data_IF_358001324995
#
_entry.id   IF_358001324995
#
_cell.length_a   1.000
_cell.length_b   1.000
_cell.length_c   1.000
_cell.angle_alpha   90.00
_cell.angle_beta   90.00
_cell.angle_gamma   90.00
#
_symmetry.space_group_name_H-M   'P 1'
#
loop_
_entity.id
_entity.type
_entity.pdbx_description
1 polymer ?
#
# COMPACT_ATOMS: atom_id res chain seq x y z
N UNK A 1 6.48 15.88 16.43
CA UNK A 1 5.09 15.84 16.46
C UNK A 1 4.81 16.10 14.81
N UNK A 2 4.54 15.26 13.80
CA UNK A 2 3.32 13.92 13.90
C UNK A 2 2.16 14.68 13.45
N UNK A 3 2.41 13.61 12.41
CA UNK A 3 0.99 14.33 11.27
C UNK A 3 -0.28 15.08 12.12
N UNK A 4 -1.16 15.92 10.89
CA UNK A 4 -2.64 16.18 11.57
C UNK A 4 -3.45 15.29 11.98
N UNK A 5 -4.22 15.71 12.70
CA UNK A 5 -5.68 14.24 12.96
C UNK A 5 -6.20 14.18 11.98
N UNK A 6 -6.08 14.89 10.95
CA UNK A 6 -6.45 14.74 9.29
C UNK A 6 -5.75 13.39 8.60
N UNK A 7 -4.91 13.94 8.31
CA UNK A 7 -3.73 13.32 7.77
C UNK A 7 -3.40 11.64 8.22
N UNK A 8 -3.80 11.36 9.87
CA UNK A 8 -3.87 10.16 10.40
C UNK A 8 -5.15 9.48 9.98
N UNK A 9 -6.44 10.48 9.84
CA UNK A 9 -8.01 10.01 9.71
C UNK A 9 -7.74 9.37 7.99
N UNK A 10 -7.24 10.23 7.29
CA UNK A 10 -7.36 10.38 5.77
C UNK A 10 -6.05 8.28 5.60
N UNK A 11 -5.12 8.60 6.01
CA UNK A 11 -4.17 7.53 6.06
C UNK A 11 -4.99 5.52 6.70
N UNK A 12 -5.79 6.29 7.82
CA UNK A 12 -6.00 5.39 8.75
C UNK A 12 -7.12 4.66 7.79
N UNK A 13 -8.36 5.49 7.41
CA UNK A 13 -9.36 5.35 6.18
C UNK A 13 -8.95 4.21 5.33
N UNK A 14 -7.77 3.90 4.97
CA UNK A 14 -7.26 2.98 3.91
C UNK A 14 -7.34 1.55 4.22
N UNK A 15 -7.73 0.96 5.63
CA UNK A 15 -7.93 0.09 6.33
C UNK A 15 -9.53 -0.51 5.74
N UNK A 16 -10.02 0.55 5.37
CA UNK A 16 -11.34 0.38 5.08
C UNK A 16 -12.11 -0.85 3.82
N UNK A 17 -10.94 -0.78 2.71
CA UNK A 17 -11.53 -1.56 1.65
C UNK A 17 -11.13 -2.86 2.25
N UNK A 18 -9.54 -2.72 2.72
CA UNK A 18 -9.17 -4.81 3.50
C UNK A 18 -10.55 -4.78 3.90
N UNK A 19 -10.70 -4.41 4.96
CA UNK A 19 -11.94 -4.80 5.93
C UNK A 19 -12.96 -5.11 5.21
N UNK A 20 -13.79 -4.61 4.24
CA UNK A 20 -14.80 -4.94 3.27
C UNK A 20 -14.32 -6.07 2.85
N UNK A 21 -13.18 -6.73 2.09
CA UNK A 21 -12.76 -7.61 0.93
C UNK A 21 -12.71 -8.90 2.26
N UNK A 22 -12.31 -8.52 3.43
CA UNK A 22 -12.45 -9.73 4.28
C UNK A 22 -14.07 -10.20 4.42
N UNK A 23 -14.85 -8.97 4.57
CA UNK A 23 -16.18 -9.11 5.44
C UNK A 23 -16.90 -9.37 3.88
N UNK A 24 -16.42 -9.30 2.90
CA UNK A 24 -17.33 -9.62 1.46
C UNK A 24 -16.66 -11.25 1.16
N UNK A 25 -15.53 -11.75 1.63
CA UNK A 25 -15.27 -13.00 1.82
C UNK A 25 -15.82 -14.00 2.59
N UNK A 26 -16.37 -13.38 3.86
CA UNK A 26 -17.37 -14.32 5.30
C UNK A 26 -18.70 -13.97 4.30
N UNK A 27 -18.80 -13.09 3.91
CA UNK A 27 -20.67 -13.54 3.15
C UNK A 27 -20.77 -13.83 2.12
N UNK A 28 -19.86 -14.49 1.70
CA UNK A 28 -19.86 -15.34 0.18
C UNK A 28 -18.77 -16.73 0.88
N UNK A 29 -18.57 -16.98 1.89
CA UNK A 29 -17.90 -18.11 2.22
C UNK A 29 -18.22 -19.36 0.94
N UNK A 30 -19.37 -19.69 1.29
CA UNK A 30 -20.42 -20.91 0.83
C UNK A 30 -20.15 -20.83 -0.71
N UNK A 31 -20.24 -19.41 -1.50
CA UNK A 31 -20.08 -19.65 -2.90
C UNK A 31 -18.35 -20.11 -3.22
N UNK A 32 -17.44 -19.76 -2.06
CA UNK A 32 -16.01 -19.88 -2.63
C UNK A 32 -15.58 -21.18 -3.03
N UNK A 33 -14.77 -21.47 -4.37
CA UNK A 33 -14.36 -22.38 -4.56
C UNK A 33 -13.84 -23.36 -3.83
N UNK A 34 -14.01 -24.87 -3.60
CA UNK A 34 -13.47 -26.02 -2.99
C UNK A 34 -12.86 -26.59 -4.16
N UNK A 35 -11.68 -27.62 -4.63
CA UNK A 35 -10.63 -26.79 -3.24
C UNK A 35 -10.14 -25.01 -3.28
N UNK A 36 -9.77 -24.60 -2.69
CA UNK A 36 -9.85 -23.30 -2.42
C UNK A 36 -8.42 -22.29 -2.94
N UNK A 37 -8.34 -21.92 -4.08
CA UNK A 37 -6.63 -21.46 -4.77
C UNK A 37 -6.01 -20.71 -3.72
N UNK A 38 -4.83 -21.49 -3.17
CA UNK A 38 -3.83 -20.32 -2.14
C UNK A 38 -2.60 -19.94 -2.92
N UNK A 39 -2.37 -19.77 -4.01
CA UNK A 39 -1.08 -19.69 -5.02
C UNK A 39 -1.47 -18.96 -6.39
N UNK A 40 -1.01 -18.04 -6.66
CA UNK A 40 -1.17 -18.00 -8.03
C UNK A 40 0.39 -17.33 -8.97
N UNK A 41 0.53 -18.19 -10.41
CA UNK A 41 1.54 -17.86 -10.46
C UNK A 41 1.46 -16.64 -11.36
N UNK A 42 2.56 -15.46 -12.06
CA UNK A 42 2.51 -14.61 -12.95
C UNK A 42 2.20 -14.45 -14.01
N UNK A 43 1.55 -15.42 -14.13
CA UNK A 43 0.36 -15.73 -15.50
C UNK A 43 -1.27 -15.35 -14.76
N UNK A 44 -1.47 -14.89 -13.23
CA UNK A 44 -2.73 -14.91 -13.12
C UNK A 44 -3.30 -16.26 -12.87
N UNK A 45 -2.72 -17.45 -12.80
CA UNK A 45 -3.16 -18.46 -12.89
C UNK A 45 -2.97 -19.42 -11.06
N UNK A 46 -4.12 -19.65 -10.96
CA UNK A 46 -4.01 -20.65 -9.66
C UNK A 46 -3.44 -21.58 -10.12
N UNK A 47 -2.14 -22.17 -9.28
CA UNK A 47 -1.25 -23.01 -9.28
C UNK A 47 -0.88 -23.65 -8.16
N UNK A 48 -1.56 -23.16 -6.70
CA UNK A 48 -1.97 -24.20 -5.63
C UNK A 48 -2.81 -24.13 -4.94
N UNK A 49 -3.40 -25.10 -4.76
CA UNK A 49 -4.81 -25.42 -4.24
C UNK A 49 -5.02 -25.71 -2.38
N UNK A 50 -5.88 -26.02 -2.27
CA UNK A 50 -5.70 -26.37 -0.99
C UNK A 50 -7.46 -26.53 -0.19
N UNK A 51 -8.06 -27.78 0.73
CA UNK A 51 -9.00 -27.64 1.46
C UNK A 51 -9.33 -26.03 1.82
N UNK A 52 -10.77 -25.77 1.19
CA UNK A 52 -11.69 -24.42 2.03
C UNK A 52 -11.63 -24.33 3.64
N UNK A 53 -11.10 -23.48 3.91
CA UNK A 53 -11.40 -22.99 5.03
C UNK A 53 -11.43 -21.64 5.17
N UNK A 54 -12.08 -21.51 6.63
CA UNK A 54 -11.63 -20.18 6.80
C UNK A 54 -10.61 -19.38 7.22
N UNK A 55 -9.82 -20.37 7.86
CA UNK A 55 -8.39 -19.61 7.89
C UNK A 55 -7.56 -19.76 6.56
N UNK A 56 -7.64 -20.69 5.74
CA UNK A 56 -7.00 -20.63 4.15
C UNK A 56 -7.69 -19.09 3.26
N UNK A 57 -9.49 -18.94 3.33
CA UNK A 57 -9.54 -17.76 3.18
C UNK A 57 -9.40 -16.65 3.83
N UNK A 58 -9.37 -16.34 4.93
CA UNK A 58 -8.96 -15.09 5.99
C UNK A 58 -7.18 -15.00 6.02
N UNK A 59 -6.52 -15.93 5.42
CA UNK A 59 -5.13 -15.79 5.79
C UNK A 59 -4.43 -14.68 4.68
N UNK A 60 -4.95 -13.87 3.74
CA UNK A 60 -4.34 -13.13 3.07
C UNK A 60 -4.88 -11.64 3.56
N UNK A 61 -6.16 -11.91 4.21
CA UNK A 61 -6.56 -10.33 4.63
C UNK A 61 -6.08 -10.18 6.02
N UNK A 62 -5.30 -11.43 6.59
CA UNK A 62 -4.90 -11.13 7.62
C UNK A 62 -3.46 -10.09 7.88
N UNK A 63 -2.67 -11.13 6.72
CA UNK A 63 -1.55 -10.56 6.24
C UNK A 63 -1.88 -9.21 6.17
N UNK A 64 -2.01 -9.20 5.19
CA UNK A 64 -2.60 -7.47 4.85
C UNK A 64 -2.81 -6.07 5.80
N UNK A 65 -3.95 -7.13 6.94
CA UNK A 65 -3.79 -6.41 7.84
C UNK A 65 -2.89 -5.97 9.09
N UNK A 66 -2.12 -6.52 9.34
CA UNK A 66 -0.94 -7.26 9.84
C UNK A 66 -0.18 -6.23 9.71
N UNK A 67 0.93 -6.40 7.69
CA UNK A 67 1.04 -5.20 7.03
C UNK A 67 0.87 -4.01 7.10
N UNK A 68 -0.18 -3.67 7.39
CA UNK A 68 -0.99 -2.45 7.14
C UNK A 68 -0.55 -1.90 8.42
N UNK A 69 -0.33 -2.42 9.40
CA UNK A 69 -0.07 -1.83 10.96
C UNK A 69 1.28 -1.55 10.80
N UNK A 70 2.22 -2.29 10.80
CA UNK A 70 3.69 -2.62 10.68
C UNK A 70 3.90 -1.02 9.95
N UNK A 71 3.34 -1.16 8.56
CA UNK A 71 3.79 0.09 7.75
C UNK A 71 2.95 1.48 8.95
N UNK A 72 2.40 1.02 8.68
CA UNK A 72 0.98 2.65 9.32
C UNK A 72 1.80 2.94 11.18
N UNK A 73 2.62 1.79 11.53
CA UNK A 73 3.02 2.09 12.81
C UNK A 73 4.66 2.64 12.67
N UNK A 74 5.40 2.06 11.31
CA UNK A 74 7.17 2.15 11.20
C UNK A 74 7.15 3.56 10.61
N UNK A 75 6.16 3.75 9.56
CA UNK A 75 6.43 4.40 8.38
C UNK A 75 6.88 5.71 8.47
N UNK A 76 5.52 6.18 9.51
CA UNK A 76 6.09 7.62 9.87
C UNK A 76 6.89 8.17 10.66
N UNK A 77 7.82 6.66 11.57
CA UNK A 77 8.97 7.13 12.18
C UNK A 77 10.32 6.92 11.53
N UNK A 78 10.33 6.13 10.52
CA UNK A 78 11.17 5.82 9.54
C UNK A 78 11.72 7.67 8.99
N UNK A 79 13.06 8.09 9.45
CA UNK A 79 13.91 9.34 9.32
C UNK A 79 15.54 9.14 9.72
N UNK A 80 16.19 9.06 8.37
CA UNK A 80 17.37 9.17 8.21
C UNK A 80 17.73 10.07 6.62
N UNK A 81 18.27 10.93 6.63
CA UNK A 81 19.49 11.51 5.79
C UNK A 81 21.16 12.34 6.57
N UNK A 82 21.37 12.40 5.89
CA UNK A 82 22.62 12.83 6.84
C UNK A 82 22.77 14.43 6.78
N UNK A 83 21.37 14.77 6.79
CA UNK A 83 21.08 16.75 6.93
C UNK A 83 19.99 16.69 8.35
N UNK A 84 19.33 15.45 8.75
CA UNK A 84 18.65 15.50 10.05
C UNK A 84 17.56 14.78 9.82
N UNK A 85 16.38 14.77 10.71
CA UNK A 85 15.47 13.85 11.12
C UNK A 85 13.98 15.03 10.60
N UNK A 86 13.83 13.98 9.26
CA UNK A 86 12.74 14.56 8.02
C UNK A 86 11.56 13.76 8.19
N UNK A 87 10.60 13.41 8.84
CA UNK A 87 9.44 12.56 8.50
C UNK A 87 8.64 12.72 6.85
N UNK A 88 8.14 11.29 6.68
CA UNK A 88 7.62 11.37 5.33
C UNK A 88 6.71 12.72 5.35
N UNK A 89 6.12 13.41 3.66
CA UNK A 89 5.36 14.25 3.53
C UNK A 89 4.21 13.63 3.98
N UNK A 90 3.25 14.55 4.34
CA UNK A 90 1.71 13.68 4.83
C UNK A 90 0.97 12.82 3.51
N UNK A 91 1.36 13.67 2.27
CA UNK A 91 1.00 13.18 1.29
C UNK A 91 1.40 11.68 0.51
N UNK A 92 2.44 11.79 0.77
CA UNK A 92 3.29 10.59 0.91
C UNK A 92 2.58 9.28 1.80
N UNK A 93 2.83 9.45 2.66
CA UNK A 93 2.35 8.64 3.95
C UNK A 93 0.69 8.24 3.57
N UNK A 94 -0.35 9.55 3.16
CA UNK A 94 -1.74 9.05 2.96
C UNK A 94 -1.39 7.73 1.90
N UNK A 95 -0.65 8.74 0.66
CA UNK A 95 -0.99 7.77 -0.41
C UNK A 95 0.04 5.92 -0.54
N UNK A 96 0.97 6.05 0.47
CA UNK A 96 1.42 4.44 0.89
C UNK A 96 0.12 3.85 1.43
N UNK A 97 -0.50 4.44 2.14
CA UNK A 97 -1.49 3.80 3.28
C UNK A 97 -2.79 3.93 1.97
N UNK A 98 -3.06 4.37 1.57
CA UNK A 98 -3.88 4.01 0.39
C UNK A 98 -3.55 2.99 -0.59
N UNK A 99 -2.56 2.97 -1.29
CA UNK A 99 -1.97 2.20 -2.39
C UNK A 99 -2.04 0.24 -1.38
N UNK A 100 -1.40 0.41 -0.29
CA UNK A 100 -1.55 -0.79 0.46
C UNK A 100 -3.30 -1.02 0.66
N UNK A 101 -3.82 -0.22 1.39
CA UNK A 101 -5.27 -0.66 1.73
C UNK A 101 -6.27 -0.60 -0.13
N UNK A 102 -5.62 -0.67 -0.81
CA UNK A 102 -6.10 -1.13 -2.36
C UNK A 102 -5.97 -2.30 -2.53
N UNK A 103 -4.26 -2.82 -2.66
CA UNK A 103 -3.77 -3.73 -3.34
C UNK A 103 -4.25 -4.99 -2.24
N UNK A 104 -3.81 -4.82 -1.69
CA UNK A 104 -4.22 -6.01 -0.04
C UNK A 104 -5.70 -6.72 -0.84
N UNK A 105 -6.42 -5.80 -0.12
CA UNK A 105 -8.15 -6.54 -0.63
C UNK A 105 -8.19 -7.26 -2.20
N UNK A 106 -7.42 -6.20 -3.16
CA UNK A 106 -7.86 -6.90 -4.46
C UNK A 106 -6.93 -8.43 -4.68
N UNK A 107 -5.46 -8.80 -3.78
CA UNK A 107 -4.99 -9.42 -3.97
C UNK A 107 -6.14 -10.89 -3.11
N UNK A 108 -6.91 -10.43 -2.07
CA UNK A 108 -7.78 -11.10 -1.36
C UNK A 108 -8.66 -11.30 -2.17
N UNK A 109 -8.73 -10.54 -3.10
CA UNK A 109 -10.75 -11.28 -3.95
C UNK A 109 -10.03 -11.94 -5.22
N UNK A 110 -8.75 -12.12 -5.08
CA UNK A 110 -8.61 -12.98 -6.49
C UNK A 110 -9.62 -14.34 -6.79
N UNK A 111 -9.75 -14.84 -5.92
CA UNK A 111 -10.62 -16.55 -5.44
C UNK A 111 -11.63 -16.06 -6.14
N UNK A 112 -12.14 -15.19 -6.16
CA UNK A 112 -13.89 -14.34 -6.75
C UNK A 112 -13.18 -14.23 -8.27
N UNK A 113 -12.66 -12.90 -8.35
CA UNK A 113 -12.92 -12.44 -9.57
C UNK A 113 -11.94 -12.54 -10.49
N UNK A 114 -11.24 -13.75 -9.93
CA UNK A 114 -10.39 -14.47 -10.99
C UNK A 114 -10.30 -16.05 -11.55
N UNK A 115 -11.40 -16.28 -12.66
CA UNK A 115 -11.63 -17.15 -13.31
C UNK A 115 -10.19 -18.61 -12.87
N UNK A 116 -10.32 -20.07 -12.95
CA UNK A 116 -9.00 -20.92 -12.68
C UNK A 116 -8.48 -20.90 -14.03
N UNK A 117 -8.90 -20.50 -15.15
CA UNK A 117 -8.43 -20.33 -16.85
C UNK A 117 -7.61 -19.13 -16.09
N UNK A 118 -7.68 -18.36 -15.46
CA UNK A 118 -6.67 -16.78 -15.55
C UNK A 118 -7.05 -15.67 -15.93
N UNK A 119 -6.24 -14.59 -15.30
CA UNK A 119 -6.61 -13.51 -15.95
C UNK A 119 -5.27 -12.68 -16.22
N UNK A 120 -4.79 -12.28 -17.49
CA UNK A 120 -3.55 -11.78 -17.49
C UNK A 120 -3.46 -10.40 -17.44
N UNK A 121 -5.06 -9.72 -17.51
CA UNK A 121 -4.67 -8.32 -16.95
C UNK A 121 -4.75 -8.42 -15.68
N UNK A 122 -4.71 -9.01 -14.60
CA UNK A 122 -4.48 -8.47 -13.46
C UNK A 122 -3.16 -7.70 -13.07
N UNK A 123 -1.88 -8.47 -13.13
CA UNK A 123 -0.82 -8.29 -12.87
C UNK A 123 -0.41 -6.38 -13.36
N UNK A 124 -1.18 -6.25 -14.77
CA UNK A 124 -0.70 -4.46 -14.86
C UNK A 124 -2.27 -4.00 -13.91
N UNK A 125 -3.25 -4.12 -13.58
CA UNK A 125 -4.48 -3.74 -12.73
C UNK A 125 -3.73 -3.22 -11.12
N UNK A 126 -2.76 -4.44 -10.64
CA UNK A 126 -2.19 -4.60 -9.52
C UNK A 126 -0.74 -3.59 -9.39
N UNK A 127 -0.19 -3.38 -10.80
CA UNK A 127 0.81 -2.59 -10.91
C UNK A 127 0.78 -1.46 -11.23
N UNK A 128 -0.22 -0.78 -11.51
CA UNK A 128 -0.67 0.78 -12.03
C UNK A 128 -0.98 1.57 -10.62
N UNK A 129 -1.12 1.00 -9.56
CA UNK A 129 -1.23 1.53 -8.75
C UNK A 129 0.07 2.32 -7.64
N UNK A 130 1.07 1.02 -7.95
CA UNK A 130 2.49 1.25 -7.33
C UNK A 130 3.51 1.86 -8.22
N UNK A 131 3.33 1.90 -9.02
CA UNK A 131 3.90 2.84 -10.16
C UNK A 131 2.98 4.06 -10.28
N UNK A 132 1.79 4.79 -9.76
CA UNK A 132 1.78 5.76 -9.20
C UNK A 132 2.13 6.36 -8.05
N UNK A 133 2.55 5.93 -6.98
CA UNK A 133 2.49 5.94 -5.49
C UNK A 133 4.44 5.83 -6.25
N UNK A 134 5.16 5.42 -6.64
CA UNK A 134 6.67 5.88 -6.73
C UNK A 134 6.54 6.76 -7.75
N UNK A 135 5.72 7.27 -8.55
CA UNK A 135 6.05 8.48 -9.45
C UNK A 135 5.81 9.63 -8.69
N UNK A 136 4.84 9.63 -7.75
CA UNK A 136 4.77 10.71 -6.68
C UNK A 136 5.56 10.90 -6.04
N UNK A 137 6.11 10.13 -5.30
CA UNK A 137 7.36 9.98 -4.42
C UNK A 137 8.50 10.47 -5.16
N UNK A 138 9.02 9.68 -6.03
CA UNK A 138 9.90 10.24 -6.79
C UNK A 138 9.57 11.74 -7.43
N UNK A 139 8.73 12.44 -7.93
CA UNK A 139 8.02 13.70 -8.22
C UNK A 139 8.75 14.61 -7.06
N UNK A 140 7.77 14.37 -6.00
CA UNK A 140 7.93 14.81 -4.55
C UNK A 140 9.52 15.17 -4.02
N UNK A 141 10.40 14.04 -4.10
CA UNK A 141 11.88 14.02 -3.86
C UNK A 141 12.36 14.90 -4.79
N UNK A 142 12.21 14.63 -6.10
CA UNK A 142 12.94 15.74 -6.99
C UNK A 142 12.31 17.27 -6.64
N UNK A 143 11.36 17.97 -6.25
CA UNK A 143 11.10 19.15 -6.07
C UNK A 143 11.68 19.12 -4.78
N UNK A 144 11.60 18.30 -3.52
CA UNK A 144 12.46 18.76 -2.46
C UNK A 144 13.93 18.93 -2.77
N UNK A 145 14.56 18.10 -4.00
CA UNK A 145 16.10 18.42 -4.29
C UNK A 145 16.94 19.82 -5.35
N UNK A 146 15.31 20.31 -5.45
CA UNK A 146 15.27 21.33 -6.82
C UNK A 146 15.39 22.80 -5.39
N UNK A 147 14.40 22.84 -4.93
CA UNK A 147 14.24 23.55 -3.52
C UNK A 147 15.27 24.15 -2.92
N UNK A 148 16.08 22.87 -2.26
CA UNK A 148 16.99 22.79 -1.48
C UNK A 148 18.97 23.62 -2.11
N UNK A 149 18.49 23.26 -3.84
CA UNK A 149 19.57 23.51 -5.03
C UNK A 149 19.60 24.96 -5.17
N UNK A 150 18.11 25.70 -4.77
CA UNK A 150 17.54 27.34 -4.99
C UNK A 150 18.11 28.23 -3.70
N UNK A 151 18.45 27.31 -2.59
CA UNK A 151 19.54 28.13 -1.59
C UNK A 151 20.65 28.39 -1.82
N UNK A 152 21.23 28.99 -2.62
CA UNK A 152 22.75 29.34 -2.94
C UNK A 152 22.80 30.68 -1.87
N UNK A 153 23.77 30.81 -1.08
CA UNK A 153 24.26 31.94 -0.40
C UNK A 153 23.56 33.17 0.22
N UNK A 154 22.53 33.13 0.27
CA UNK A 154 21.52 34.90 0.98
C UNK A 154 21.75 34.49 2.48
N UNK A 155 22.51 33.79 3.09
CA UNK A 155 22.74 33.80 4.54
C UNK A 155 24.00 34.53 4.62
N UNK A 156 25.26 33.77 3.26
CA UNK A 156 26.67 34.74 3.42
C UNK A 156 26.69 36.38 3.41
N UNK A 157 25.66 37.09 2.42
CA UNK A 157 25.59 38.19 2.24
C UNK A 157 25.21 39.37 3.32
N UNK A 158 25.04 38.85 3.95
CA UNK A 158 23.87 39.98 5.18
C UNK A 158 25.20 39.94 6.01
N UNK A 159 26.01 39.09 6.43
CA UNK A 159 27.37 39.07 7.48
C UNK A 159 28.31 40.23 7.04
N UNK A 160 28.10 40.02 5.94
CA UNK A 160 29.70 40.66 5.47
C UNK A 160 29.15 42.15 4.64
N UNK A 161 28.62 43.33 5.56
CA UNK A 161 28.31 44.91 5.44
C UNK A 161 28.74 45.76 6.60
#
# INVERSE_FOLDING_TARGET
MGYSRQVWMAAGAAVLPLAGAALYLLLNYDALPDPYPRHWNWRGVADAFGPKSEGAVLTVPLIGALTFVLVFAVFPSQTHDAAGKHPPSPTMFIAVSWFLGLVLPLVSLLPVIVPPSGAPWLLPVLLIPTVAVSAIGIRESRRAKRAQAQEPDGANSMLGS
#
